data_IF_283840610790
#
_entry.id   IF_283840610790
#
_cell.length_a   1.000
_cell.length_b   1.000
_cell.length_c   1.000
_cell.angle_alpha   90.00
_cell.angle_beta   90.00
_cell.angle_gamma   90.00
#
_symmetry.space_group_name_H-M   'P 1'
#
loop_
_entity.id
_entity.type
_entity.pdbx_description
1 polymer ?
#
# COMPACT_ATOMS: atom_id res chain seq x y z
N UNK A 1 0.10 -2.52 -19.75
CA UNK A 1 0.89 -2.86 -18.30
C UNK A 1 -0.51 -2.92 -17.36
N UNK A 2 -0.51 -3.99 -16.72
CA UNK A 2 -1.90 -4.66 -15.41
C UNK A 2 -1.26 -3.50 -14.22
N UNK A 3 -2.26 -2.92 -13.50
CA UNK A 3 -2.26 -2.38 -12.45
C UNK A 3 -2.03 -3.38 -11.60
N UNK A 4 -1.22 -4.66 -10.78
CA UNK A 4 -1.06 -5.05 -10.24
C UNK A 4 -0.81 -4.81 -8.86
N UNK A 5 -2.53 -4.68 -8.14
CA UNK A 5 -2.31 -4.45 -6.91
C UNK A 5 -1.67 -5.19 -6.26
N UNK A 6 -1.36 -4.90 -4.59
CA UNK A 6 -0.89 -5.69 -3.59
C UNK A 6 -2.06 -6.33 -2.99
N UNK A 7 -1.84 -7.49 -3.34
CA UNK A 7 -2.81 -8.54 -2.73
C UNK A 7 -2.77 -8.41 -1.30
N UNK A 8 -3.79 -8.78 -0.55
CA UNK A 8 -4.04 -8.90 1.17
C UNK A 8 -3.15 -10.02 1.36
N UNK A 9 -2.85 -11.02 0.62
CA UNK A 9 -2.01 -12.06 0.96
C UNK A 9 -0.73 -11.66 1.31
N UNK A 10 -0.15 -10.42 0.24
CA UNK A 10 1.16 -10.02 -0.43
C UNK A 10 1.13 -8.94 0.67
N UNK A 11 0.56 -8.30 1.37
CA UNK A 11 0.49 -7.40 2.44
C UNK A 11 0.76 -8.27 3.92
N UNK A 12 0.12 -9.48 4.12
CA UNK A 12 0.31 -10.08 5.58
C UNK A 12 1.92 -10.64 5.17
N UNK A 13 2.18 -11.10 3.91
CA UNK A 13 3.66 -12.12 3.61
C UNK A 13 4.90 -10.30 4.14
N UNK A 14 3.95 -9.21 3.22
CA UNK A 14 5.54 -7.95 3.87
C UNK A 14 5.39 -7.53 5.29
N UNK A 15 4.65 -8.32 6.06
CA UNK A 15 4.30 -7.49 7.77
C UNK A 15 5.24 -8.66 8.39
N UNK A 16 5.23 -10.07 8.07
CA UNK A 16 5.75 -10.94 8.54
C UNK A 16 7.36 -10.70 8.26
N UNK A 17 8.06 -10.71 7.18
CA UNK A 17 9.11 -10.76 6.80
C UNK A 17 9.91 -9.43 7.33
N UNK A 18 9.10 -8.07 7.53
CA UNK A 18 9.25 -6.90 8.28
C UNK A 18 10.08 -7.29 9.63
N UNK A 19 8.67 -7.39 10.08
CA UNK A 19 9.00 -8.38 11.59
C UNK A 19 10.34 -9.47 11.92
N UNK A 20 10.39 -10.16 10.83
CA UNK A 20 11.88 -11.03 10.57
C UNK A 20 12.98 -10.03 10.21
N UNK A 21 12.56 -8.93 10.33
CA UNK A 21 13.71 -7.89 9.90
C UNK A 21 14.61 -8.00 8.74
N UNK A 22 13.87 -8.94 7.24
CA UNK A 22 14.56 -8.84 6.28
C UNK A 22 14.65 -7.50 5.30
N UNK A 23 15.87 -7.29 4.69
CA UNK A 23 15.67 -5.75 3.76
C UNK A 23 14.56 -5.65 2.63
N UNK A 24 14.18 -4.79 2.33
CA UNK A 24 13.41 -4.25 1.30
C UNK A 24 13.61 -5.31 0.08
N UNK A 25 15.05 -5.30 -0.39
CA UNK A 25 15.35 -6.06 -1.65
C UNK A 25 15.25 -7.63 -1.67
N UNK A 26 14.93 -8.07 -0.17
CA UNK A 26 14.92 -9.73 -0.01
C UNK A 26 13.08 -9.96 0.04
N UNK A 27 12.56 -8.88 0.39
CA UNK A 27 11.40 -9.08 0.64
C UNK A 27 10.38 -9.28 -0.72
N UNK A 28 10.88 -8.29 -1.51
CA UNK A 28 10.86 -8.04 -3.31
C UNK A 28 11.04 -9.26 -3.73
N UNK A 29 12.42 -10.32 -3.75
CA UNK A 29 12.51 -11.32 -4.13
C UNK A 29 11.97 -12.46 -3.32
N UNK A 30 11.41 -12.81 -2.41
CA UNK A 30 10.29 -13.54 -2.03
C UNK A 30 9.25 -13.53 -2.99
N UNK A 31 8.63 -12.57 -2.60
CA UNK A 31 7.14 -11.97 -3.21
C UNK A 31 7.32 -12.16 -4.68
N UNK A 32 8.44 -11.74 -5.46
CA UNK A 32 8.64 -11.57 -7.07
C UNK A 32 7.95 -10.93 -7.02
N UNK A 33 8.18 -9.39 -6.76
CA UNK A 33 7.69 -8.00 -6.80
C UNK A 33 9.01 -7.07 -7.07
N UNK A 34 8.84 -6.15 -7.51
CA UNK A 34 9.75 -5.10 -7.73
C UNK A 34 9.83 -4.53 -6.22
N UNK A 35 11.15 -3.91 -6.30
CA UNK A 35 11.61 -3.71 -5.29
C UNK A 35 10.73 -2.01 -4.54
N UNK A 36 10.89 -1.05 -6.13
CA UNK A 36 9.73 0.00 -5.75
C UNK A 36 8.66 -0.33 -5.35
N UNK A 37 7.89 -1.10 -5.83
CA UNK A 37 6.96 -1.01 -5.36
C UNK A 37 6.15 -1.50 -4.04
N UNK A 38 7.44 -2.49 -3.45
CA UNK A 38 7.28 -3.02 -2.00
C UNK A 38 7.64 -1.82 -0.87
N UNK A 39 8.53 -0.49 -1.64
CA UNK A 39 9.04 0.68 -0.77
C UNK A 39 8.05 1.26 -1.44
N UNK A 40 7.17 1.81 -1.79
CA UNK A 40 5.88 2.33 -2.25
C UNK A 40 4.99 1.95 -1.11
N UNK A 41 4.46 0.48 -0.81
CA UNK A 41 3.55 0.20 -0.52
C UNK A 41 4.12 0.66 0.94
N UNK A 42 5.28 -0.20 1.57
CA UNK A 42 5.49 0.04 3.28
C UNK A 42 5.59 1.77 3.22
N UNK A 43 6.41 2.73 2.68
CA UNK A 43 6.01 4.46 2.51
C UNK A 43 4.43 4.75 2.94
N UNK A 44 3.50 3.94 2.30
CA UNK A 44 2.23 4.20 2.07
C UNK A 44 1.48 4.12 3.73
N UNK A 45 1.81 3.00 4.46
CA UNK A 45 1.61 2.21 5.43
C UNK A 45 2.39 2.14 6.45
N UNK A 46 3.64 2.88 6.16
CA UNK A 46 4.40 2.81 7.86
C UNK A 46 3.83 3.88 9.12
N UNK A 47 3.37 3.16 9.86
CA UNK A 47 2.71 3.85 11.02
C UNK A 47 3.84 3.64 12.04
N UNK A 48 4.22 4.47 12.81
CA UNK A 48 5.65 4.15 13.85
C UNK A 48 6.16 3.15 14.07
N UNK A 49 7.37 3.29 12.48
CA UNK A 49 8.27 2.67 11.94
C UNK A 49 7.81 1.11 11.60
N UNK A 50 6.59 0.71 11.94
CA UNK A 50 6.08 -0.78 11.93
C UNK A 50 5.06 -0.83 10.79
N UNK A 51 5.07 -1.67 10.21
CA UNK A 51 4.47 -1.64 8.95
C UNK A 51 3.40 -2.64 9.15
N UNK A 52 2.00 -2.59 9.25
CA UNK A 52 0.75 -3.23 9.50
C UNK A 52 0.19 -3.39 8.16
N UNK A 53 -0.33 -4.79 7.93
CA UNK A 53 -0.87 -5.10 7.04
C UNK A 53 -2.59 -4.76 7.06
N UNK A 54 -2.85 -4.81 7.79
CA UNK A 54 -4.32 -4.30 8.65
C UNK A 54 -4.77 -3.24 7.76
N UNK A 55 -4.04 -2.11 8.40
CA UNK A 55 -4.18 -0.80 8.27
C UNK A 55 -3.87 -0.74 6.64
N UNK A 56 -2.40 -1.49 6.47
CA UNK A 56 -2.96 -1.15 4.74
C UNK A 56 -3.86 -1.28 3.86
N UNK A 57 -4.84 -2.73 4.11
CA UNK A 57 -5.98 -3.05 3.40
C UNK A 57 -6.66 -2.14 3.95
N UNK A 58 -7.11 -1.52 4.99
CA UNK A 58 -7.97 -0.71 5.10
C UNK A 58 -8.10 0.76 4.00
N UNK A 59 -6.68 0.93 4.29
CA UNK A 59 -6.38 2.31 3.43
C UNK A 59 -6.57 2.11 1.73
N UNK A 60 -6.54 0.75 1.76
CA UNK A 60 -6.17 0.60 0.03
C UNK A 60 -8.19 0.66 0.15
N UNK A 61 -8.57 0.05 0.74
CA UNK A 61 -10.54 0.22 0.52
C UNK A 61 -10.81 1.29 0.44
N UNK A 62 -10.44 2.23 1.63
CA UNK A 62 -11.05 3.43 1.51
C UNK A 62 -10.53 4.48 0.50
N UNK A 63 -9.66 4.39 0.27
CA UNK A 63 -9.32 4.85 -1.05
C UNK A 63 -9.91 4.85 -2.42
N UNK A 64 -10.34 3.64 -2.38
CA UNK A 64 -11.35 2.78 -3.26
C UNK A 64 -12.54 3.42 -3.35
N UNK A 65 -13.22 3.52 -2.04
CA UNK A 65 -14.39 4.24 -1.78
C UNK A 65 -14.32 5.74 -2.33
N UNK A 66 -13.89 6.31 -1.91
CA UNK A 66 -13.48 8.30 -2.13
C UNK A 66 -13.01 8.08 -3.72
N UNK A 67 -12.33 7.26 -4.66
CA UNK A 67 -12.64 7.49 -5.47
C UNK A 67 -13.69 7.14 -6.33
N UNK A 68 -14.60 6.62 -6.05
CA UNK A 68 -16.05 6.48 -6.33
C UNK A 68 -17.33 7.54 -6.18
N UNK A 69 -16.39 8.42 -5.48
CA UNK A 69 -17.11 9.88 -4.93
C UNK A 69 -16.60 11.60 -5.42
N UNK A 70 -15.61 10.82 -6.31
CA UNK A 70 -14.87 12.75 -6.48
C UNK A 70 -15.26 13.61 -7.93
N UNK A 71 -16.37 13.12 -7.87
CA UNK A 71 -16.96 13.86 -9.28
C UNK A 71 -18.15 14.86 -9.18
N UNK A 72 -18.48 15.05 -8.44
CA UNK A 72 -19.49 16.17 -7.13
C UNK A 72 -18.72 17.22 -6.50
N UNK A 73 -17.50 17.47 -6.43
CA UNK A 73 -17.10 18.41 -5.07
C UNK A 73 -16.07 18.91 -5.62
N UNK A 74 -16.27 19.91 -6.33
CA UNK A 74 -15.26 21.08 -6.76
C UNK A 74 -16.09 22.47 -8.18
N UNK A 75 -17.42 22.19 -7.52
CA UNK A 75 -17.63 23.93 -8.17
C UNK A 75 -17.65 24.72 -6.91
N UNK A 76 -17.38 25.60 -6.89
CA UNK A 76 -17.15 26.32 -5.82
C UNK A 76 -15.80 27.38 -5.27
N UNK A 77 -15.65 28.59 -6.14
CA UNK A 77 -14.50 29.42 -5.63
C UNK A 77 -13.78 29.53 -6.63
N UNK A 78 -13.34 30.09 -7.63
CA UNK A 78 -11.89 31.45 -7.63
C UNK A 78 -13.16 32.35 -7.93
N UNK A 79 -13.01 33.46 -6.93
CA UNK A 79 -13.32 34.92 -6.90
C UNK A 79 -11.69 35.26 -6.78
#
# INVERSE_FOLDING_TARGET
>A
MGYNHTTPAERARIEVLRQENYSLRSIARKLKRFVSTISREINRNNVNQSYQAETAQKNYEAKRKLRGCSIYSRAGQYH
#
